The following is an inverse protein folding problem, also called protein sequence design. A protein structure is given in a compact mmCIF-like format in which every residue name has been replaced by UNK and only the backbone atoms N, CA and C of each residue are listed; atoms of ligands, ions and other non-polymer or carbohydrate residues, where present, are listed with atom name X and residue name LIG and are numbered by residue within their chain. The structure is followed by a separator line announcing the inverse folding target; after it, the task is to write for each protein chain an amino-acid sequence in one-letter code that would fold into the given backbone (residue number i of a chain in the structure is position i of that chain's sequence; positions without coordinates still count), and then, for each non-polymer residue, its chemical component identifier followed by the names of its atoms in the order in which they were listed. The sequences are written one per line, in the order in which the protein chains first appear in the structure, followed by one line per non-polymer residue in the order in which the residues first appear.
data_IF_614305495791
#
_entry.id   IF_614305495791
#
_cell.length_a   1.000
_cell.length_b   1.000
_cell.length_c   1.000
_cell.angle_alpha   90.00
_cell.angle_beta   90.00
_cell.angle_gamma   90.00
#
_symmetry.space_group_name_H-M   'P 1'
#
loop_
_entity.id
_entity.type
_entity.pdbx_description
1 polymer ?
#
# COMPACT_ATOMS: atom_id res chain seq x y z
N UNK A 1 -12.41 13.12 -23.46
CA UNK A 1 -14.07 12.38 -24.27
C UNK A 1 -14.66 12.23 -23.39
N UNK A 2 -16.09 12.51 -23.57
CA UNK A 2 -17.39 11.80 -22.70
C UNK A 2 -17.97 10.50 -23.02
N UNK A 3 -17.62 9.73 -23.08
CA UNK A 3 -18.56 8.06 -23.41
C UNK A 3 -19.92 8.09 -22.31
N UNK A 4 -20.81 8.21 -23.01
CA UNK A 4 -22.06 7.82 -22.36
C UNK A 4 -22.41 6.70 -22.27
N UNK A 5 -22.83 6.23 -20.91
CA UNK A 5 -23.39 4.41 -20.74
C UNK A 5 -24.78 4.45 -20.55
N UNK A 6 -25.77 3.52 -21.15
CA UNK A 6 -26.57 2.82 -20.40
C UNK A 6 -27.17 2.05 -20.16
N UNK A 7 -28.06 1.30 -19.28
CA UNK A 7 -28.50 0.20 -18.86
C UNK A 7 -27.68 -0.24 -17.89
N UNK A 8 -26.58 0.55 -17.38
CA UNK A 8 -26.07 0.50 -16.19
C UNK A 8 -27.01 0.64 -14.51
N UNK A 9 -27.01 -1.17 -13.82
CA UNK A 9 -27.74 -1.39 -12.93
C UNK A 9 -28.09 -0.26 -11.84
N UNK A 10 -29.05 0.10 -11.39
CA UNK A 10 -29.75 1.13 -10.99
C UNK A 10 -29.28 1.35 -9.75
N UNK A 11 -29.00 -0.07 -8.49
CA UNK A 11 -27.97 -0.16 -7.27
C UNK A 11 -26.57 -0.01 -7.22
N UNK A 12 -26.18 0.01 -8.32
CA UNK A 12 -24.47 0.46 -8.80
C UNK A 12 -23.97 1.74 -8.63
N UNK A 13 -23.20 1.71 -7.79
CA UNK A 13 -22.26 3.14 -7.36
C UNK A 13 -21.29 3.53 -8.44
N UNK A 14 -20.46 4.59 -8.74
CA UNK A 14 -19.55 4.73 -9.44
C UNK A 14 -18.32 3.75 -9.38
N UNK A 15 -18.19 3.05 -8.16
CA UNK A 15 -16.98 2.19 -7.95
C UNK A 15 -17.17 1.40 -8.99
N UNK A 16 -17.98 0.42 -8.75
CA UNK A 16 -18.09 -0.78 -9.42
C UNK A 16 -17.87 -0.62 -11.31
N UNK A 17 -18.66 -0.03 -11.73
CA UNK A 17 -18.30 0.56 -13.15
C UNK A 17 -17.12 0.52 -13.49
N UNK A 18 -16.14 1.66 -12.46
CA UNK A 18 -15.03 1.99 -12.66
C UNK A 18 -13.77 0.63 -12.40
N UNK A 19 -14.20 -0.48 -11.80
CA UNK A 19 -13.51 -1.35 -11.42
C UNK A 19 -13.33 -2.73 -12.73
N UNK A 20 -15.13 -2.07 -13.16
CA UNK A 20 -15.29 -3.24 -14.23
C UNK A 20 -14.60 -2.17 -15.95
N UNK A 21 -14.08 -0.97 -15.91
CA UNK A 21 -14.37 -0.98 -17.09
C UNK A 21 -12.69 -0.51 -17.26
N UNK A 22 -11.95 -0.57 -15.78
CA UNK A 22 -10.37 -0.58 -16.29
C UNK A 22 -9.80 -1.49 -16.64
N UNK A 23 -10.48 -2.77 -17.02
CA UNK A 23 -9.70 -3.72 -17.33
C UNK A 23 -9.80 -3.79 -19.13
N UNK A 24 -11.36 -3.40 -19.58
CA UNK A 24 -11.60 -3.16 -20.87
C UNK A 24 -10.67 -1.61 -21.64
N UNK A 25 -10.48 -0.59 -20.56
CA UNK A 25 -9.63 0.19 -21.16
C UNK A 25 -8.48 0.06 -21.27
N UNK A 26 -7.87 -0.34 -20.54
CA UNK A 26 -6.12 -0.97 -20.68
C UNK A 26 -5.63 -1.16 -22.04
N UNK A 27 -6.70 -1.90 -22.74
CA UNK A 27 -5.94 -2.74 -24.15
C UNK A 27 -5.84 -1.53 -25.12
N UNK A 28 -7.10 -0.05 -25.16
CA UNK A 28 -6.71 0.91 -25.88
C UNK A 28 -5.59 1.89 -25.14
N UNK A 29 -4.70 1.81 -24.74
CA UNK A 29 -3.80 2.66 -23.66
C UNK A 29 -4.40 4.30 -22.96
N UNK A 30 -5.75 3.26 -22.21
CA UNK A 30 -6.40 4.29 -21.87
C UNK A 30 -6.26 4.28 -20.12
N UNK A 31 -5.44 4.98 -19.37
CA UNK A 31 -4.67 4.56 -17.91
C UNK A 31 -5.23 5.55 -17.11
N UNK A 32 -5.60 6.56 -17.60
CA UNK A 32 -6.58 7.23 -16.31
C UNK A 32 -8.06 7.87 -17.17
N UNK A 33 -8.90 7.53 -16.23
CA UNK A 33 -10.20 7.63 -16.82
C UNK A 33 -11.31 8.19 -15.45
N UNK A 34 -12.20 8.62 -15.27
CA UNK A 34 -13.11 9.14 -14.33
C UNK A 34 -14.26 8.19 -15.07
N UNK A 35 -14.77 8.03 -13.49
CA UNK A 35 -16.76 7.64 -14.18
C UNK A 35 -17.68 7.86 -13.19
N UNK A 36 -18.57 8.97 -13.76
CA UNK A 36 -20.06 9.15 -12.91
C UNK A 36 -20.98 8.16 -13.29
N UNK A 37 -21.48 7.61 -12.19
CA UNK A 37 -22.51 6.90 -11.71
C UNK A 37 -23.27 7.49 -11.17
N UNK A 38 -24.57 8.14 -10.98
CA UNK A 38 -25.92 8.44 -10.33
C UNK A 38 -26.35 6.86 -9.57
N UNK A 39 -26.70 6.73 -8.72
CA UNK A 39 -27.26 5.95 -8.11
C UNK A 39 -28.70 6.31 -8.04
N UNK A 40 -29.90 5.11 -8.54
CA UNK A 40 -30.94 5.47 -9.00
C UNK A 40 -31.13 5.73 -10.33
N UNK A 41 -30.46 6.37 -11.19
CA UNK A 41 -30.12 6.05 -12.29
C UNK A 41 -29.34 4.99 -13.11
N UNK A 42 -29.94 4.87 -14.39
CA UNK A 42 -29.66 3.69 -15.81
C UNK A 42 -28.49 3.87 -16.31
N UNK A 43 -27.67 5.15 -16.00
CA UNK A 43 -26.38 5.77 -16.87
C UNK A 43 -25.69 6.12 -16.11
N UNK A 44 -24.34 6.11 -16.82
CA UNK A 44 -22.92 6.36 -16.40
C UNK A 44 -22.31 7.48 -17.48
N UNK A 45 -20.92 8.48 -17.00
CA UNK A 45 -20.14 8.95 -17.75
C UNK A 45 -19.39 8.18 -17.89
N UNK A 46 -18.41 7.76 -18.65
CA UNK A 46 -17.11 7.36 -18.65
C UNK A 46 -15.81 9.00 -19.65
N UNK A 47 -15.46 9.46 -18.65
CA UNK A 47 -14.59 10.72 -19.32
C UNK A 47 -12.88 10.11 -19.36
N UNK A 48 -12.49 9.87 -20.70
CA UNK A 48 -11.35 9.78 -20.87
C UNK A 48 -10.41 11.04 -21.69
N UNK A 49 -8.85 10.87 -21.21
CA UNK A 49 -8.09 12.08 -21.85
C UNK A 49 -8.28 11.87 -22.94
N UNK A 50 -8.21 11.11 -23.71
CA UNK A 50 -7.35 11.21 -24.91
C UNK A 50 -8.33 10.96 -26.26
N UNK A 51 -8.84 11.68 -27.22
CA UNK A 51 -10.32 11.54 -27.45
C UNK A 51 -9.80 10.61 -28.55
N UNK A 52 -8.74 10.01 -29.11
CA UNK A 52 -8.70 9.14 -30.65
C UNK A 52 -8.71 7.50 -29.60
N UNK A 53 -8.37 7.31 -28.30
CA UNK A 53 -8.28 6.20 -27.63
C UNK A 53 -9.66 5.64 -27.45
N UNK A 54 -10.27 7.15 -26.86
CA UNK A 54 -12.18 6.69 -26.70
C UNK A 54 -12.82 6.14 -28.00
N UNK A 55 -12.44 6.66 -29.18
CA UNK A 55 -12.70 6.46 -29.83
C UNK A 55 -12.93 4.77 -30.82
N UNK A 56 -11.48 4.38 -30.31
CA UNK A 56 -10.99 2.78 -30.90
C UNK A 56 -11.66 2.15 -29.79
N UNK A 57 -12.05 2.62 -28.48
CA UNK A 57 -13.05 1.48 -27.76
C UNK A 57 -14.06 1.32 -28.20
N UNK A 58 -14.68 2.59 -28.30
CA UNK A 58 -16.19 2.50 -28.78
C UNK A 58 -16.40 2.01 -30.30
N UNK A 59 -15.53 1.94 -31.09
CA UNK A 59 -15.53 1.05 -32.05
C UNK A 59 -15.29 -0.46 -32.06
N UNK A 60 -14.73 -0.78 -31.16
CA UNK A 60 -14.52 -2.34 -30.56
C UNK A 60 -15.43 -2.30 -29.75
N UNK A 61 -16.04 -1.71 -28.80
CA UNK A 61 -17.32 -2.12 -27.38
C UNK A 61 -18.56 -1.28 -27.49
N UNK A 62 -19.17 -1.67 -28.44
CA UNK A 62 -20.75 -1.18 -28.62
C UNK A 62 -22.00 -1.76 -27.59
N UNK A 63 -21.52 -3.12 -26.99
CA UNK A 63 -21.91 -4.05 -25.96
C UNK A 63 -21.05 -4.39 -24.88
N UNK A 64 -21.16 -3.88 -23.49
CA UNK A 64 -20.54 -4.79 -22.16
C UNK A 64 -21.24 -5.09 -21.65
N UNK A 65 -21.39 -6.69 -21.43
CA UNK A 65 -21.45 -7.38 -20.11
C UNK A 65 -21.45 -7.02 -18.73
N UNK A 66 -22.10 -6.55 -18.01
CA UNK A 66 -21.83 -6.13 -16.74
C UNK A 66 -23.58 -6.53 -15.43
N UNK A 67 -22.73 -7.03 -14.47
CA UNK A 67 -23.80 -7.60 -13.81
C UNK A 67 -25.38 -8.56 -14.87
N UNK A 68 -25.22 -9.35 -15.70
CA UNK A 68 -26.02 -9.75 -16.60
C UNK A 68 -27.07 -8.74 -17.35
N UNK A 69 -26.45 -7.55 -17.29
CA UNK A 69 -27.05 -6.21 -18.60
C UNK A 69 -26.23 -6.21 -19.36
N UNK A 70 -26.39 -5.93 -20.58
CA UNK A 70 -25.85 -5.43 -22.04
C UNK A 70 -25.72 -4.01 -21.78
N UNK A 71 -24.80 -3.54 -21.32
CA UNK A 71 -24.37 -1.52 -21.28
C UNK A 71 -24.20 -1.08 -22.90
N UNK A 72 -24.55 -0.62 -23.16
CA UNK A 72 -24.96 0.32 -24.45
C UNK A 72 -23.39 2.13 -23.93
N UNK A 73 -22.60 1.50 -25.08
CA UNK A 73 -21.83 2.98 -24.72
C UNK A 73 -21.72 3.94 -26.14
N UNK A 74 -22.20 4.85 -25.89
CA UNK A 74 -21.89 5.85 -27.31
C UNK A 74 -21.35 7.36 -26.66
N UNK A 75 -20.62 7.95 -27.91
CA UNK A 75 -20.33 9.62 -27.54
C UNK A 75 -21.10 10.16 -26.92
N UNK A 76 -21.24 10.77 -25.61
CA UNK A 76 -21.99 12.37 -24.97
C UNK A 76 -22.29 12.83 -26.16
N UNK A 77 -23.46 13.18 -26.33
CA UNK A 77 -24.09 14.20 -27.30
C UNK A 77 -23.68 15.71 -26.46
N UNK A 78 -23.89 15.67 -25.11
CA UNK A 78 -24.12 16.76 -24.46
C UNK A 78 -23.05 17.74 -24.75
N UNK A 79 -23.12 18.91 -25.06
CA UNK A 79 -22.00 19.98 -24.97
C UNK A 79 -21.45 20.14 -23.63
N UNK A 80 -21.49 19.28 -22.69
CA UNK A 80 -20.87 19.96 -21.45
C UNK A 80 -19.46 18.93 -21.41
N UNK A 81 -18.26 19.60 -21.95
CA UNK A 81 -17.25 18.99 -22.39
C UNK A 81 -17.20 18.94 -20.54
N UNK A 82 -16.20 17.79 -20.20
CA UNK A 82 -15.74 17.50 -19.13
C UNK A 82 -14.64 19.25 -18.92
N UNK A 83 -14.78 19.48 -17.82
CA UNK A 83 -14.41 21.01 -17.24
C UNK A 83 -12.52 20.80 -18.23
N UNK A 84 -12.17 21.68 -18.69
CA UNK A 84 -10.40 21.51 -19.31
C UNK A 84 -9.49 21.37 -17.93
N UNK A 85 -10.28 21.57 -16.30
CA UNK A 85 -9.13 21.17 -15.55
C UNK A 85 -9.40 19.58 -15.49
N UNK A 86 -10.55 18.82 -15.47
CA UNK A 86 -10.64 17.79 -15.49
C UNK A 86 -9.88 17.07 -16.10
N UNK A 87 -9.98 17.58 -17.66
CA UNK A 87 -9.11 16.55 -18.59
C UNK A 87 -7.70 16.91 -18.33
N UNK A 88 -7.33 17.85 -18.28
CA UNK A 88 -5.99 18.32 -17.28
C UNK A 88 -5.62 17.67 -16.71
N UNK A 89 -6.26 17.14 -15.29
CA UNK A 89 -6.07 16.26 -14.34
C UNK A 89 -5.83 14.92 -14.59
N UNK A 90 -6.83 14.39 -15.86
CA UNK A 90 -6.37 13.18 -16.35
C UNK A 90 -5.17 12.83 -17.20
N UNK A 91 -4.71 13.99 -18.11
CA UNK A 91 -3.95 14.19 -18.87
C UNK A 91 -2.51 13.53 -17.99
N UNK A 92 -2.16 14.51 -16.99
CA UNK A 92 -1.19 14.45 -16.17
C UNK A 92 -0.81 13.24 -15.27
N UNK A 93 -2.34 12.23 -14.85
CA UNK A 93 -2.83 11.54 -14.52
C UNK A 93 -2.29 10.21 -15.25
N UNK A 94 -2.81 10.50 -16.57
CA UNK A 94 -2.06 9.04 -17.69
C UNK A 94 -0.48 9.41 -17.94
N UNK A 95 0.00 10.40 -17.95
CA UNK A 95 1.33 11.09 -18.07
C UNK A 95 2.50 10.29 -16.81
N UNK A 96 1.81 10.47 -15.35
CA UNK A 96 2.40 9.69 -14.76
C UNK A 96 2.15 8.07 -14.83
N UNK A 97 1.43 7.58 -15.15
CA UNK A 97 0.92 6.04 -15.07
C UNK A 97 1.81 5.22 -16.23
N UNK A 98 1.83 6.28 -17.29
CA UNK A 98 2.73 6.04 -18.57
C UNK A 98 4.29 5.93 -18.32
N UNK A 99 4.58 6.94 -17.46
CA UNK A 99 6.11 6.93 -16.56
C UNK A 99 5.88 6.02 -15.93
N UNK A 100 5.23 5.74 -15.02
CA UNK A 100 5.23 4.39 -14.27
C UNK A 100 5.66 2.88 -15.16
N UNK A 101 4.95 3.03 -16.29
CA UNK A 101 4.66 1.71 -17.00
C UNK A 101 6.03 1.59 -18.15
N UNK A 102 6.79 3.12 -18.40
CA UNK A 102 8.36 2.80 -18.96
C UNK A 102 8.94 2.67 -18.24
N UNK A 103 9.11 2.82 -16.81
CA UNK A 103 10.01 2.10 -15.79
C UNK A 103 10.08 1.12 -15.38
N UNK A 104 8.96 0.40 -16.19
CA UNK A 104 8.84 -0.90 -16.03
C UNK A 104 9.52 -1.97 -17.10
N UNK A 105 10.80 -2.40 -17.19
CA UNK A 105 11.39 -3.11 -18.39
C UNK A 105 10.51 -4.36 -18.46
N UNK A 106 10.07 -3.95 -19.47
CA UNK A 106 9.70 -5.46 -20.18
C UNK A 106 10.50 -6.98 -20.06
N UNK A 107 10.72 -7.78 -19.48
CA UNK A 107 10.86 -8.65 -18.99
C UNK A 107 10.19 -9.70 -18.59
N UNK A 108 10.14 -10.64 -19.39
CA UNK A 108 9.33 -11.70 -19.57
C UNK A 108 9.41 -12.81 -19.01
N UNK A 109 8.45 -13.14 -17.94
CA UNK A 109 8.33 -13.60 -16.74
C UNK A 109 9.76 -13.98 -16.13
N UNK A 110 10.04 -13.24 -15.20
CA UNK A 110 10.81 -13.39 -13.86
C UNK A 110 9.35 -13.91 -12.68
N UNK A 111 9.48 -14.93 -12.30
CA UNK A 111 8.59 -15.27 -11.09
C UNK A 111 8.84 -13.61 -9.69
N UNK A 112 7.21 -12.77 -9.71
CA UNK A 112 7.20 -12.00 -8.87
C UNK A 112 8.27 -12.05 -7.69
N UNK A 113 9.03 -11.36 -6.97
CA UNK A 113 9.74 -11.68 -6.15
C UNK A 113 8.98 -11.81 -4.89
N UNK A 114 8.93 -13.13 -4.51
CA UNK A 114 7.79 -13.84 -3.77
C UNK A 114 7.83 -13.56 -2.54
N UNK A 115 8.44 -12.28 -2.03
CA UNK A 115 8.58 -11.89 -0.73
C UNK A 115 8.69 -10.81 -0.67
N UNK A 116 7.08 -10.11 -1.41
CA UNK A 116 6.28 -8.96 -0.65
C UNK A 116 6.25 -8.39 0.93
N UNK A 117 6.77 -9.19 1.78
CA UNK A 117 7.15 -9.31 3.03
C UNK A 117 8.13 -10.00 3.81
N UNK A 118 8.59 -9.40 5.14
CA UNK A 118 9.51 -10.12 5.70
C UNK A 118 9.31 -9.58 7.32
N UNK A 119 9.84 -10.56 8.05
CA UNK A 119 9.76 -11.13 9.41
C UNK A 119 10.34 -10.12 10.34
N UNK A 120 9.75 -9.02 11.42
CA UNK A 120 10.31 -8.83 12.10
C UNK A 120 10.50 -9.24 13.70
N UNK A 121 11.20 -9.53 14.59
CA UNK A 121 11.33 -9.81 16.35
C UNK A 121 10.87 -8.79 17.11
N UNK A 122 10.76 -7.04 16.84
CA UNK A 122 10.51 -6.15 17.67
C UNK A 122 9.92 -5.17 16.72
N UNK A 123 8.99 -3.89 17.98
CA UNK A 123 8.38 -3.00 17.20
C UNK A 123 8.92 -2.02 18.38
N UNK A 124 9.74 -0.85 17.87
CA UNK A 124 10.35 -0.01 19.09
C UNK A 124 9.73 1.25 18.99
N UNK A 125 9.48 2.25 19.83
CA UNK A 125 9.18 3.76 19.65
C UNK A 125 9.89 4.29 20.22
N UNK A 126 10.17 5.99 19.57
CA UNK A 126 10.98 6.74 20.42
C UNK A 126 10.83 7.62 19.33
N UNK A 127 12.22 8.78 19.90
CA UNK A 127 12.33 10.28 18.97
C UNK A 127 13.38 10.28 18.51
N UNK A 128 13.84 11.37 17.86
CA UNK A 128 15.44 11.50 16.88
C UNK A 128 15.76 12.43 18.20
N UNK A 129 17.13 12.36 18.62
CA UNK A 129 17.81 13.40 19.86
C UNK A 129 19.15 13.22 19.47
N UNK A 130 20.20 14.76 19.49
CA UNK A 130 21.31 14.72 19.52
C UNK A 130 22.16 14.24 20.47
N UNK A 131 23.43 13.55 20.36
CA UNK A 131 24.26 13.31 21.32
C UNK A 131 25.23 14.78 21.54
N UNK A 132 25.96 14.72 22.77
CA UNK A 132 26.84 16.05 22.88
C UNK A 132 27.92 16.09 21.93
N UNK A 133 27.96 15.13 21.21
CA UNK A 133 28.94 15.31 19.83
C UNK A 133 28.63 15.84 18.68
N UNK A 134 26.87 16.08 18.84
CA UNK A 134 26.01 16.64 17.81
C UNK A 134 25.52 15.12 17.01
N UNK A 135 25.65 14.30 16.93
CA UNK A 135 25.51 12.79 16.57
C UNK A 135 23.87 12.94 16.48
N UNK A 136 22.79 12.42 15.46
CA UNK A 136 21.70 11.94 15.52
C UNK A 136 21.69 10.78 16.15
N UNK A 137 20.67 10.67 17.25
CA UNK A 137 20.49 9.26 17.88
C UNK A 137 19.31 9.20 18.33
N UNK A 138 18.98 7.76 18.21
CA UNK A 138 17.62 7.12 18.58
C UNK A 138 17.71 6.83 19.73
N UNK A 139 16.62 8.05 20.23
CA UNK A 139 16.59 7.02 21.97
C UNK A 139 14.56 6.63 21.90
N UNK A 140 15.21 5.47 22.49
CA UNK A 140 13.95 4.01 22.48
C UNK A 140 12.78 4.45 23.82
N UNK A 141 11.46 5.22 23.97
CA UNK A 141 10.72 4.95 24.68
C UNK A 141 10.14 4.02 24.93
N UNK A 142 9.90 3.23 24.17
CA UNK A 142 8.92 1.96 24.33
C UNK A 142 9.29 0.84 23.25
N UNK A 143 9.35 -0.43 23.61
CA UNK A 143 9.44 -1.75 23.19
C UNK A 143 8.25 -2.13 22.97
N UNK A 144 7.78 -2.65 21.97
CA UNK A 144 6.86 -3.91 21.82
C UNK A 144 7.47 -5.06 21.35
N UNK A 145 7.56 -6.42 22.34
CA UNK A 145 8.50 -7.47 22.16
C UNK A 145 7.66 -8.80 21.02
N UNK A 146 6.64 -8.24 20.50
CA UNK A 146 5.43 -9.44 19.90
C UNK A 146 6.29 -9.21 18.61
N UNK A 147 6.70 -10.40 17.93
CA UNK A 147 7.18 -10.97 16.35
C UNK A 147 5.93 -10.37 15.74
N UNK A 148 6.86 -10.69 14.21
CA UNK A 148 5.58 -10.33 13.24
C UNK A 148 6.05 -10.62 11.88
N UNK A 149 5.16 -9.62 10.91
CA UNK A 149 5.67 -10.03 9.50
C UNK A 149 5.17 -8.51 9.33
N UNK A 150 5.90 -7.81 8.58
CA UNK A 150 6.19 -6.18 7.53
C UNK A 150 5.66 -6.78 6.08
N UNK A 151 4.62 -6.31 5.54
CA UNK A 151 3.79 -6.61 4.20
C UNK A 151 4.14 -5.61 3.53
N UNK A 152 4.76 -4.88 2.18
CA UNK A 152 4.46 -4.29 1.45
C UNK A 152 3.16 -4.10 0.79
N UNK A 153 2.50 -3.47 0.92
CA UNK A 153 1.15 -2.86 0.25
C UNK A 153 0.94 -2.04 -1.01
N UNK A 154 0.26 -1.69 -1.32
CA UNK A 154 0.17 -1.00 -2.93
C UNK A 154 0.27 0.55 -2.34
N UNK A 155 -0.51 1.09 -0.86
CA UNK A 155 -0.78 1.85 -0.55
C UNK A 155 0.22 2.50 0.69
N UNK A 156 -0.02 1.74 1.50
CA UNK A 156 0.79 1.51 3.01
C UNK A 156 1.43 0.18 2.95
N UNK A 157 2.65 0.20 3.67
CA UNK A 157 2.89 -0.34 4.80
C UNK A 157 2.63 -1.35 5.45
N UNK A 158 2.05 -1.89 5.70
CA UNK A 158 1.21 -2.97 6.83
C UNK A 158 2.34 -4.04 7.65
N UNK A 159 2.33 -3.77 9.44
CA UNK A 159 3.26 -4.56 10.10
C UNK A 159 1.82 -5.12 10.79
N UNK A 160 2.05 -6.75 10.91
CA UNK A 160 1.20 -7.26 11.71
C UNK A 160 2.10 -8.48 12.78
N UNK A 161 1.43 -7.91 13.62
CA UNK A 161 1.84 -8.58 15.03
C UNK A 161 1.22 -9.57 15.95
N UNK A 162 2.14 -10.98 16.20
CA UNK A 162 1.24 -11.85 16.72
C UNK A 162 1.95 -11.84 18.25
N UNK A 163 0.34 -12.26 18.65
CA UNK A 163 0.31 -12.14 20.39
C UNK A 163 1.50 -13.24 20.66
N UNK A 164 1.95 -12.55 22.21
CA UNK A 164 3.36 -13.01 22.98
C UNK A 164 2.93 -14.23 24.07
N UNK A 165 2.07 -14.66 23.57
CA UNK A 165 1.39 -15.64 25.28
C UNK A 165 1.78 -15.36 26.34
N UNK A 166 2.98 -14.73 26.55
CA UNK A 166 3.24 -14.01 27.89
C UNK A 166 3.07 -12.16 27.87
N UNK A 167 2.16 -12.11 28.60
CA UNK A 167 1.56 -10.70 29.08
C UNK A 167 0.87 -9.65 28.25
N UNK A 168 0.13 -8.67 28.58
CA UNK A 168 -0.67 -8.16 27.41
C UNK A 168 0.67 -6.96 26.88
N UNK A 169 -0.07 -6.68 25.43
CA UNK A 169 -1.09 -7.22 24.51
C UNK A 169 -0.92 -8.43 23.78
N UNK A 170 -1.86 -9.37 24.83
CA UNK A 170 -2.32 -10.64 24.15
C UNK A 170 -3.58 -10.90 22.86
N UNK A 171 -2.76 -9.82 21.85
CA UNK A 171 -4.05 -10.28 20.62
C UNK A 171 -3.04 -10.02 19.37
N UNK A 172 -3.65 -10.16 18.45
CA UNK A 172 -3.37 -9.92 16.97
C UNK A 172 -3.19 -8.46 16.49
N UNK A 173 -2.19 -7.89 16.66
CA UNK A 173 -2.08 -6.31 15.60
C UNK A 173 -2.10 -6.17 14.24
N UNK A 174 -2.36 -5.26 13.58
CA UNK A 174 -2.23 -4.57 13.05
C UNK A 174 -1.84 -2.96 12.74
N UNK A 175 -0.53 -2.61 11.94
CA UNK A 175 -0.13 -1.51 11.79
C UNK A 175 -0.10 -0.62 10.56
N UNK A 176 -0.98 0.18 9.77
CA UNK A 176 -1.35 0.24 8.68
C UNK A 176 -0.49 2.18 8.75
N UNK A 177 0.84 2.07 8.18
CA UNK A 177 1.40 3.01 7.56
C UNK A 177 1.45 3.60 6.27
N UNK A 178 0.60 4.62 5.60
CA UNK A 178 0.47 4.98 4.59
C UNK A 178 1.88 5.52 4.09
N UNK A 179 2.21 5.40 3.15
CA UNK A 179 3.54 5.53 2.18
C UNK A 179 3.57 6.90 2.79
N UNK A 180 2.33 7.92 2.33
CA UNK A 180 2.49 9.45 2.17
C UNK A 180 2.83 10.25 3.69
N UNK A 181 2.88 9.14 4.57
CA UNK A 181 3.16 9.60 5.99
C UNK A 181 4.79 9.75 6.33
N UNK A 182 5.58 8.46 5.53
CA UNK A 182 6.85 8.09 6.08
C UNK A 182 7.23 9.79 5.09
N UNK A 183 8.47 10.04 6.18
CA UNK A 183 8.83 11.62 6.10
C UNK A 183 10.62 10.67 5.81
N UNK A 184 10.92 9.93 6.47
CA UNK A 184 12.58 8.99 6.45
C UNK A 184 12.24 7.43 6.86
N UNK A 185 13.18 6.82 5.95
CA UNK A 185 13.74 5.32 6.23
C UNK A 185 14.96 5.71 6.40
N UNK A 186 15.36 5.12 7.65
CA UNK A 186 16.59 4.94 7.98
C UNK A 186 17.48 3.36 8.34
N UNK A 187 17.90 2.57 7.45
CA UNK A 187 18.29 1.65 7.70
C UNK A 187 19.82 1.80 8.63
N UNK A 188 19.85 0.13 9.48
CA UNK A 188 21.55 0.48 10.31
C UNK A 188 20.95 -1.17 10.08
N UNK A 189 22.11 -1.66 9.23
CA UNK A 189 22.42 -2.54 8.73
C UNK A 189 23.42 -3.14 10.24
N UNK A 190 23.32 -4.96 9.94
CA UNK A 190 23.72 -5.38 11.16
C UNK A 190 25.62 -5.47 10.44
N UNK A 191 26.05 -5.38 11.94
CA UNK A 191 27.25 -5.03 12.39
C UNK A 191 27.74 -6.53 13.13
N UNK A 192 28.68 -7.02 13.05
CA UNK A 192 29.11 -8.51 13.93
C UNK A 192 27.80 -9.12 14.50
N UNK A 193 27.10 -10.31 13.84
CA UNK A 193 26.44 -10.64 14.23
C UNK A 193 24.86 -9.89 14.92
N UNK A 194 24.80 -8.62 14.94
CA UNK A 194 23.87 -8.01 15.61
C UNK A 194 22.35 -7.63 14.91
N UNK A 195 21.37 -8.35 15.17
CA UNK A 195 20.13 -8.17 14.25
C UNK A 195 20.45 -6.19 13.75
N UNK A 196 19.47 -6.20 12.20
CA UNK A 196 19.55 -5.13 11.68
C UNK A 196 17.94 -4.27 12.20
N UNK A 197 18.26 -3.01 11.81
CA UNK A 197 16.97 -2.02 12.52
C UNK A 197 16.87 -1.31 11.12
N UNK A 198 15.34 -1.23 11.22
CA UNK A 198 14.77 -0.27 10.35
C UNK A 198 13.79 1.14 10.64
N UNK A 199 14.38 2.20 10.66
CA UNK A 199 13.43 3.13 11.44
C UNK A 199 12.93 4.09 10.29
N UNK A 200 11.82 4.74 10.82
CA UNK A 200 10.88 5.05 10.14
C UNK A 200 10.28 6.70 10.57
N UNK A 201 10.51 7.62 9.99
CA UNK A 201 10.33 9.09 10.60
C UNK A 201 8.88 9.53 10.31
N UNK A 202 7.60 9.40 10.86
CA UNK A 202 6.64 9.45 10.22
C UNK A 202 5.96 11.45 10.25
N UNK A 203 5.36 11.77 9.78
CA UNK A 203 4.46 12.61 9.41
C UNK A 203 3.29 13.29 10.50
N UNK A 204 3.13 11.51 10.74
CA UNK A 204 1.49 11.66 11.56
C UNK A 204 1.33 10.09 12.13
N UNK A 205 0.58 10.41 13.23
CA UNK A 205 0.65 9.03 13.43
C UNK A 205 -0.12 7.70 13.05
N UNK A 206 0.40 6.64 12.77
CA UNK A 206 -0.19 5.60 12.53
C UNK A 206 -1.33 5.45 12.63
N UNK A 207 -1.90 4.15 11.97
CA UNK A 207 -3.67 3.44 12.22
C UNK A 207 -3.17 2.15 12.72
N UNK A 208 -3.71 1.79 14.02
CA UNK A 208 -3.19 0.47 14.66
C UNK A 208 -4.77 -0.17 15.03
N UNK A 209 -4.99 -0.89 14.57
CA UNK A 209 -5.95 -2.23 15.18
C UNK A 209 -5.67 -2.86 15.27
N UNK A 210 -6.71 -4.18 16.18
CA UNK A 210 -6.51 -5.04 17.04
C UNK A 210 -7.68 -6.09 15.92
N UNK A 211 -7.07 -7.27 15.06
CA UNK A 211 -7.97 -7.93 14.09
C UNK A 211 -8.54 -8.66 14.97
N UNK A 212 -10.11 -8.66 14.89
CA UNK A 212 -11.20 -9.67 16.10
C UNK A 212 -11.74 -10.67 15.14
N UNK A 213 -10.95 -11.17 13.64
CA UNK A 213 -11.60 -12.62 13.11
C UNK A 213 -9.91 -12.95 12.35
N UNK A 214 -10.37 -14.39 12.87
CA UNK A 214 -9.41 -14.82 13.24
C UNK A 214 -8.95 -15.68 11.94
N UNK A 215 -10.10 -15.90 11.10
CA UNK A 215 -10.42 -17.05 9.95
C UNK A 215 -9.73 -16.82 8.62
N UNK A 216 -9.04 -15.90 8.85
CA UNK A 216 -8.64 -15.06 7.47
C UNK A 216 -7.02 -14.60 7.70
N UNK A 217 -6.47 -14.91 9.08
CA UNK A 217 -5.08 -14.56 9.19
C UNK A 217 -4.09 -14.94 8.29
N UNK A 218 -4.39 -16.29 8.09
CA UNK A 218 -3.37 -17.09 7.49
C UNK A 218 -3.28 -16.59 5.87
N UNK A 219 -3.93 -15.95 5.35
CA UNK A 219 -3.89 -14.58 3.89
C UNK A 219 -3.04 -13.62 3.85
N UNK A 220 -2.45 -13.28 5.28
CA UNK A 220 -1.63 -12.14 5.29
C UNK A 220 -0.44 -12.40 6.09
N UNK A 221 -0.53 -13.50 7.23
CA UNK A 221 1.02 -14.14 7.64
C UNK A 221 1.37 -15.48 6.37
N UNK A 222 0.77 -15.83 5.57
CA UNK A 222 1.14 -16.97 4.83
C UNK A 222 1.44 -18.32 5.64
N UNK A 223 0.70 -18.53 6.94
CA UNK A 223 0.90 -19.34 8.21
C UNK A 223 -0.59 -20.28 7.77
N UNK A 224 -0.97 -21.45 6.89
CA UNK A 224 -1.72 -22.11 6.70
C UNK A 224 -1.39 -22.80 8.40
N UNK A 225 -2.71 -22.70 9.00
CA UNK A 225 -2.80 -23.78 10.15
C UNK A 225 -3.29 -25.04 9.77
N UNK A 226 -2.34 -25.62 9.95
CA UNK A 226 -2.21 -27.13 9.86
C UNK A 226 -3.60 -27.92 9.76
N UNK A 227 -4.07 -28.20 8.38
CA UNK A 227 -5.66 -28.50 7.85
C UNK A 227 -6.03 -29.77 8.43
N UNK A 228 -5.97 -30.38 9.59
CA UNK A 228 -6.80 -31.89 10.24
C UNK A 228 -8.06 -31.76 9.04
N UNK A 229 -7.80 -32.70 8.37
CA UNK A 229 -8.94 -33.00 6.92
C UNK A 229 -9.91 -33.33 8.14
N UNK A 230 -11.06 -32.40 7.95
CA UNK A 230 -12.23 -32.64 8.20
C UNK A 230 -13.15 -31.76 8.31
N UNK A 231 -14.57 -31.27 7.64
CA UNK A 231 -15.63 -30.57 7.41
C UNK A 231 -15.57 -29.55 6.61
N UNK A 232 -15.13 -29.64 5.23
CA UNK A 232 -16.26 -29.58 3.92
C UNK A 232 -17.55 -29.65 4.59
N UNK A 233 -18.53 -28.14 4.23
CA UNK A 233 -19.62 -28.30 3.73
C UNK A 233 -20.12 -26.58 4.38
N UNK A 234 -20.54 -26.27 2.94
CA UNK A 234 -21.40 -24.73 3.37
C UNK A 234 -20.86 -23.34 3.61
N UNK A 235 -20.31 -23.49 2.77
CA UNK A 235 -20.04 -21.51 2.75
C UNK A 235 -20.50 -20.70 2.12
N UNK A 236 -21.51 -20.52 1.81
CA UNK A 236 -22.37 -19.29 0.85
C UNK A 236 -21.42 -18.22 0.85
N UNK A 237 -20.90 -17.95 -0.16
CA UNK A 237 -19.71 -16.73 -0.57
C UNK A 237 -20.31 -15.02 0.10
N UNK A 238 -20.69 -14.98 1.31
CA UNK A 238 -20.87 -13.42 2.04
C UNK A 238 -19.45 -13.37 2.32
N UNK A 239 -19.05 -12.45 1.41
CA UNK A 239 -17.55 -12.04 2.17
C UNK A 239 -17.40 -11.28 3.19
N UNK A 240 -16.86 -12.36 3.83
CA UNK A 240 -17.16 -11.92 5.60
C UNK A 240 -15.49 -10.67 5.77
N UNK A 241 -15.95 -9.88 6.07
CA UNK A 241 -15.34 -8.62 6.19
C UNK A 241 -14.44 -9.03 7.33
N UNK A 242 -13.02 -8.55 7.27
CA UNK A 242 -12.24 -8.64 8.22
C UNK A 242 -12.70 -7.52 9.57
N UNK A 243 -13.49 -7.91 10.32
CA UNK A 243 -13.80 -7.11 12.02
C UNK A 243 -12.10 -6.56 12.54
N UNK A 244 -11.65 -5.49 12.15
CA UNK A 244 -11.27 -4.60 12.65
C UNK A 244 -11.53 -3.81 13.77
N UNK A 245 -10.78 -3.43 14.81
CA UNK A 245 -11.23 -2.90 15.93
C UNK A 245 -10.06 -1.42 15.86
N UNK A 246 -10.43 -0.72 15.63
CA UNK A 246 -9.27 0.65 15.88
C UNK A 246 -9.00 0.65 17.29
N UNK A 247 -7.58 1.25 17.50
CA UNK A 247 -7.10 1.32 18.79
C UNK A 247 -6.12 2.50 18.58
N UNK A 248 -6.11 3.24 19.26
CA UNK A 248 -5.24 4.24 19.83
C UNK A 248 -3.88 4.08 20.28
N UNK A 249 -3.88 3.46 21.00
CA UNK A 249 -2.29 2.75 21.25
C UNK A 249 -2.11 1.17 20.88
N UNK A 250 -0.99 0.72 21.10
CA UNK A 250 -0.48 -0.79 21.18
C UNK A 250 -0.65 -1.77 22.89
N UNK A 251 -0.45 -0.71 23.54
CA UNK A 251 -0.69 -1.31 25.34
C UNK A 251 -1.05 -0.18 26.02
N UNK A 252 -1.42 -0.68 27.22
CA UNK A 252 -2.41 0.23 28.31
C UNK A 252 -1.11 1.42 28.97
N UNK A 253 -0.08 0.35 28.84
CA UNK A 253 1.07 1.33 29.80
C UNK A 253 2.07 2.39 28.72
N UNK A 254 1.19 2.71 27.82
CA UNK A 254 1.85 3.57 26.57
C UNK A 254 1.33 4.81 27.11
N UNK A 255 2.53 5.13 27.66
CA UNK A 255 2.47 6.81 28.52
C UNK A 255 2.17 7.75 27.18
N UNK A 256 1.53 8.63 27.61
CA UNK A 256 0.99 9.82 26.95
C UNK A 256 1.81 10.25 26.08
N UNK A 257 2.92 10.28 25.97
CA UNK A 257 4.41 10.73 25.21
C UNK A 257 4.35 9.41 24.04
N UNK A 258 3.99 8.18 23.97
CA UNK A 258 4.80 7.17 23.45
C UNK A 258 3.59 7.38 22.06
N UNK A 259 2.00 8.06 22.48
CA UNK A 259 1.22 7.82 21.30
C UNK A 259 1.65 8.69 20.28
N UNK A 260 2.04 9.75 20.93
CA UNK A 260 2.66 10.88 20.19
C UNK A 260 3.50 10.85 18.97
N UNK A 261 5.02 9.36 19.57
CA UNK A 261 6.02 9.27 18.76
C UNK A 261 5.59 9.39 17.25
N UNK A 262 6.32 10.14 16.17
CA UNK A 262 6.47 9.48 15.49
C UNK A 262 7.71 8.77 14.68
N UNK A 263 8.55 8.36 15.44
CA UNK A 263 9.32 7.66 15.33
C UNK A 263 9.26 6.15 15.12
N UNK A 264 9.27 5.22 14.40
CA UNK A 264 8.97 3.78 14.83
C UNK A 264 10.43 3.19 14.41
N UNK A 265 10.63 1.79 14.94
CA UNK A 265 11.67 1.38 14.85
C UNK A 265 11.89 -0.55 14.69
N UNK A 266 11.89 -0.87 13.56
CA UNK A 266 11.65 -2.18 13.41
C UNK A 266 13.11 -3.25 13.45
N UNK A 267 12.91 -4.15 14.61
CA UNK A 267 14.32 -4.94 14.72
C UNK A 267 13.95 -6.52 13.61
N UNK A 268 14.89 -6.42 12.79
CA UNK A 268 14.57 -7.10 11.12
C UNK A 268 15.94 -8.51 11.76
N UNK A 269 15.87 -9.51 12.07
CA UNK A 269 16.98 -10.69 11.70
C UNK A 269 17.78 -10.43 10.77
N UNK A 270 19.40 -10.81 11.12
CA UNK A 270 20.36 -10.33 10.32
C UNK A 270 20.14 -11.24 8.92
N UNK A 271 19.67 -12.01 8.63
CA UNK A 271 19.54 -12.78 7.35
C UNK A 271 18.78 -11.80 6.47
N UNK A 272 17.88 -10.98 7.03
CA UNK A 272 16.82 -10.81 6.11
C UNK A 272 17.25 -9.08 6.20
N UNK A 273 18.09 -8.51 6.97
CA UNK A 273 17.96 -7.11 6.49
C UNK A 273 18.22 -6.13 5.17
N UNK A 274 18.87 -7.27 4.76
CA UNK A 274 19.06 -6.27 3.28
C UNK A 274 18.01 -6.59 1.82
N UNK A 275 17.39 -7.81 2.33
CA UNK A 275 16.10 -7.85 1.57
C UNK A 275 14.90 -6.84 1.94
N UNK A 276 14.73 -7.18 3.34
CA UNK A 276 14.04 -5.92 3.88
C UNK A 276 14.30 -4.47 3.14
N UNK A 277 15.63 -4.13 3.27
CA UNK A 277 15.93 -2.87 3.08
C UNK A 277 16.10 -2.56 1.58
N UNK A 278 16.09 -3.66 0.66
CA UNK A 278 16.14 -3.57 -0.34
C UNK A 278 14.51 -3.47 -1.24
N UNK A 279 13.62 -4.32 -0.28
CA UNK A 279 12.06 -4.43 -0.72
C UNK A 279 11.34 -2.67 -0.55
N UNK A 280 12.01 -2.02 0.50
CA UNK A 280 11.58 -0.80 0.65
C UNK A 280 11.71 0.11 0.30
N UNK A 281 13.02 -0.12 -0.35
CA UNK A 281 14.20 1.26 -0.61
C UNK A 281 13.17 1.17 -2.20
N UNK A 282 12.71 0.41 -2.73
CA UNK A 282 11.83 0.42 -4.28
C UNK A 282 10.82 1.14 -4.48
N UNK A 283 10.43 1.71 -3.22
CA UNK A 283 8.86 2.48 -2.63
C UNK A 283 9.37 3.79 -2.59
N UNK A 284 10.47 4.69 -2.07
CA UNK A 284 10.19 6.01 -1.59
C UNK A 284 10.92 6.60 -1.29
N UNK A 285 12.14 6.89 -2.33
CA UNK A 285 13.40 8.30 -2.18
C UNK A 285 14.29 7.95 -3.35
N UNK A 286 13.88 8.96 -3.87
CA UNK A 286 15.18 9.43 -5.03
C UNK A 286 16.44 9.31 -4.32
N UNK A 287 17.83 8.95 -5.22
CA UNK A 287 18.56 8.25 -4.47
C UNK A 287 19.42 9.28 -4.13
N UNK A 288 19.21 10.69 -3.94
CA UNK A 288 20.31 11.86 -3.51
C UNK A 288 19.99 12.25 -1.85
N UNK A 289 18.97 11.49 -1.31
CA UNK A 289 18.58 11.84 0.23
C UNK A 289 19.51 10.32 0.73
N UNK A 290 19.50 8.91 0.39
CA UNK A 290 20.15 8.17 1.07
C UNK A 290 21.35 8.12 1.27
N UNK A 291 22.21 9.04 1.10
CA UNK A 291 23.66 8.68 0.60
C UNK A 291 24.53 9.81 2.28
N UNK A 292 23.86 10.43 2.40
CA UNK A 292 24.19 11.84 3.51
C UNK A 292 24.39 11.17 4.57
N UNK A 293 23.99 9.54 5.01
CA UNK A 293 24.07 9.53 7.01
C UNK A 293 24.66 8.36 7.13
N UNK A 294 24.82 7.99 5.80
CA UNK A 294 26.71 6.34 5.68
C UNK A 294 27.50 6.98 5.59
N UNK A 295 27.84 8.18 5.21
CA UNK A 295 28.83 9.19 5.21
C UNK A 295 29.91 9.87 6.58
N UNK A 296 28.57 9.60 7.80
CA UNK A 296 29.08 10.32 8.70
C UNK A 296 29.18 9.17 10.12
N UNK A 297 29.07 7.69 9.31
CA UNK A 297 29.23 6.89 10.23
C UNK A 297 30.93 6.25 10.14
N UNK A 298 31.87 6.09 9.79
CA UNK A 298 33.52 6.66 9.88
C UNK A 298 33.97 5.90 8.58
N UNK A 299 34.20 6.71 7.79
CA UNK A 299 35.52 6.28 6.66
C UNK A 299 36.30 7.33 6.52
N UNK A 300 37.41 7.38 7.01
CA UNK A 300 39.08 7.48 6.55
C UNK A 300 38.94 7.85 4.83
N UNK A 301 39.27 9.11 4.56
CA UNK A 301 39.60 9.02 2.90
C UNK A 301 41.49 8.96 2.83
N UNK A 302 41.17 7.90 1.97
CA UNK A 302 42.83 7.84 1.72
C UNK A 302 42.80 8.80 0.15
N UNK A 303 43.23 9.80 0.25
CA UNK A 303 43.24 10.74 -1.34
C UNK A 303 44.46 9.80 -1.73
N UNK A 304 43.86 9.14 -3.43
CA UNK A 304 45.13 8.89 -4.44
C UNK A 304 44.66 10.42 -5.39
N UNK A 305 45.71 10.56 -5.36
CA UNK A 305 46.69 11.66 -6.24
C UNK A 305 46.16 11.42 -7.21
#
# INVERSE_FOLDING_TARGET
MDIYILNVPLHVNDVEPRIFLRDKLLPYDILAFDVFKQVGSDWAILTVAKYKNGEIFLAQHRGLYFHSKTLHCSISKTKTQSSALKLSALLDKELDLQLRRIQRPLTTHAPEPTRARFEFQSLINGVWSYDTSGRMRFNRRYTNERQGVVIRGKKALVIYMKPTGRGLPNWYGRIDIPYQIIEHTIPELPKYDRAGYMTFTLRSPPKIYQILNLDELHRYTGYQPGRTLSESSQRTSKRQEFKLKRKMFLHRDYDRNVGLCMVYRIKIPSHQTSDAFALLKSSHVPDVQLWLLSRMAGGKFVRKS
#
